data_IF_450737656476
#
_entry.id   IF_450737656476
#
_cell.length_a   1.000
_cell.length_b   1.000
_cell.length_c   1.000
_cell.angle_alpha   90.00
_cell.angle_beta   90.00
_cell.angle_gamma   90.00
#
_symmetry.space_group_name_H-M   'P 1'
#
loop_
_entity.id
_entity.type
_entity.pdbx_description
1 polymer ?
#
# COMPACT_ATOMS: atom_id res chain seq x y z
N UNK A 1 -1.29 -21.68 4.27
CA UNK A 1 -0.93 -20.23 3.85
C UNK A 1 -1.08 -19.64 4.88
N UNK A 2 -0.26 -18.81 6.38
CA UNK A 2 -0.55 -18.40 7.47
C UNK A 2 -0.48 -17.40 7.61
N UNK A 3 0.10 -16.25 5.86
CA UNK A 3 0.04 -14.60 5.89
C UNK A 3 -0.42 -13.96 5.43
N UNK A 4 -2.09 -14.60 5.14
CA UNK A 4 -3.11 -14.21 4.27
C UNK A 4 -3.56 -12.63 5.31
N UNK A 5 -3.81 -12.66 6.61
CA UNK A 5 -4.66 -12.01 7.35
C UNK A 5 -3.20 -10.32 7.49
N UNK A 6 -1.55 -10.88 7.17
CA UNK A 6 -1.14 -10.03 7.25
C UNK A 6 -1.17 -8.83 5.87
N UNK A 7 -1.32 -9.97 4.78
CA UNK A 7 -1.43 -9.86 3.11
C UNK A 7 -2.48 -8.21 3.22
N UNK A 8 -3.75 -9.01 3.93
CA UNK A 8 -4.71 -8.18 3.74
C UNK A 8 -4.71 -6.55 4.28
N UNK A 9 -3.65 -7.03 5.97
CA UNK A 9 -3.68 -5.64 6.17
C UNK A 9 -2.66 -4.41 6.06
N UNK A 10 -1.24 -5.40 4.72
CA UNK A 10 -0.36 -4.50 3.94
C UNK A 10 -0.87 -3.75 3.15
N UNK A 11 -1.87 -4.54 2.83
CA UNK A 11 -2.74 -3.86 1.61
C UNK A 11 -3.80 -2.70 2.01
N UNK A 12 -4.34 -2.96 3.27
CA UNK A 12 -5.33 -1.55 3.65
C UNK A 12 -4.48 -0.38 4.36
N UNK A 13 -3.13 -1.00 4.61
CA UNK A 13 -2.17 0.12 5.20
C UNK A 13 -1.85 0.93 3.95
N UNK A 14 -1.38 0.16 2.78
CA UNK A 14 -0.82 0.94 1.73
C UNK A 14 -1.96 1.99 1.07
N UNK A 15 -3.15 1.49 0.91
CA UNK A 15 -4.64 1.79 0.43
C UNK A 15 -4.71 3.27 1.46
N UNK A 16 -4.41 3.09 2.78
CA UNK A 16 -4.95 3.95 3.78
C UNK A 16 -6.11 3.80 4.25
N UNK A 17 -6.77 2.22 4.09
CA UNK A 17 -7.53 1.87 4.34
C UNK A 17 -7.38 1.57 6.12
N UNK A 18 -8.28 1.57 7.11
CA UNK A 18 -8.17 0.93 8.52
C UNK A 18 -7.88 -0.69 9.04
N UNK A 19 -6.76 -0.68 9.14
CA UNK A 19 -6.61 -2.63 9.64
C UNK A 19 -7.61 -3.32 9.65
N UNK A 20 -7.67 -4.55 9.20
CA UNK A 20 -8.40 -5.36 9.79
C UNK A 20 -8.71 -5.57 11.41
N UNK A 21 -10.06 -6.07 11.64
CA UNK A 21 -9.96 -6.16 13.11
C UNK A 21 -9.30 -7.33 13.99
N UNK A 22 -8.88 -7.36 14.72
CA UNK A 22 -7.40 -8.40 15.33
C UNK A 22 -5.90 -8.33 14.26
N UNK A 23 -5.37 -7.21 14.17
CA UNK A 23 -4.31 -6.38 13.59
C UNK A 23 -4.17 -5.45 13.78
N UNK A 24 -2.45 -5.00 14.87
CA UNK A 24 -2.62 -4.27 15.45
C UNK A 24 -1.63 -3.29 14.05
N UNK A 25 -1.05 -2.39 13.94
CA UNK A 25 0.16 -1.94 13.47
C UNK A 25 1.39 -2.36 14.21
N UNK A 26 1.44 -2.52 15.22
CA UNK A 26 2.34 -2.94 15.98
C UNK A 26 2.61 -4.55 15.50
N UNK A 27 1.74 -4.97 15.37
CA UNK A 27 2.02 -6.99 15.11
C UNK A 27 2.23 -6.81 13.46
N UNK A 28 1.59 -5.91 13.05
CA UNK A 28 2.11 -5.72 11.67
C UNK A 28 3.45 -5.17 11.24
N UNK A 29 3.67 -4.73 11.98
CA UNK A 29 5.69 -3.95 12.11
C UNK A 29 6.38 -5.30 12.43
N UNK A 30 5.79 -6.14 13.75
CA UNK A 30 6.71 -7.35 13.96
C UNK A 30 6.44 -8.45 12.95
N UNK A 31 5.55 -8.84 12.40
CA UNK A 31 5.70 -9.65 11.02
C UNK A 31 5.95 -9.26 10.27
N UNK A 32 6.30 -7.85 9.49
CA UNK A 32 7.05 -7.67 8.62
C UNK A 32 8.63 -7.77 9.02
N UNK A 33 9.35 -8.06 10.35
CA UNK A 33 10.77 -8.47 10.90
C UNK A 33 10.80 -9.86 10.47
N UNK A 34 9.78 -10.52 10.63
CA UNK A 34 9.82 -11.49 10.81
C UNK A 34 9.81 -12.84 9.40
N UNK A 35 8.82 -12.33 9.04
CA UNK A 35 8.59 -12.94 7.38
C UNK A 35 9.54 -11.55 6.42
N UNK A 36 10.35 -12.33 5.52
CA UNK A 36 10.60 -11.53 4.38
C UNK A 36 9.80 -11.91 2.97
N UNK A 37 9.22 -13.07 3.09
CA UNK A 37 8.28 -12.52 1.82
C UNK A 37 7.07 -11.37 1.66
N UNK A 38 6.83 -11.25 3.19
CA UNK A 38 5.73 -10.45 3.31
C UNK A 38 6.17 -9.25 3.30
N UNK A 39 7.68 -8.97 3.90
CA UNK A 39 8.29 -7.81 3.62
C UNK A 39 9.03 -7.22 2.65
N UNK A 40 9.33 -8.36 1.23
CA UNK A 40 9.78 -7.94 0.06
C UNK A 40 8.21 -7.22 -0.63
N UNK A 41 6.83 -7.70 -0.31
CA UNK A 41 6.02 -7.82 -0.81
C UNK A 41 5.35 -6.56 -0.85
N UNK A 42 5.34 -6.24 0.71
CA UNK A 42 5.08 -4.84 0.91
C UNK A 42 5.72 -3.60 1.07
N UNK A 43 6.96 -3.89 0.41
CA UNK A 43 8.29 -2.76 -0.05
C UNK A 43 7.30 -2.79 -1.39
N UNK A 44 7.27 -3.88 -2.60
CA UNK A 44 6.96 -3.76 -3.51
C UNK A 44 5.35 -3.47 -4.32
N UNK A 45 4.33 -3.26 -2.61
CA UNK A 45 3.12 -2.64 -2.96
C UNK A 45 3.24 -1.30 -2.83
N UNK A 46 3.89 -0.63 -2.36
CA UNK A 46 4.46 0.60 -2.08
C UNK A 46 4.79 1.27 -3.12
N UNK A 47 6.02 1.00 -3.70
CA UNK A 47 6.34 1.20 -4.81
C UNK A 47 5.69 1.24 -6.56
N UNK A 48 4.27 0.27 -6.25
CA UNK A 48 3.74 0.33 -7.22
C UNK A 48 2.40 1.38 -7.17
N UNK A 49 2.15 1.41 -5.74
CA UNK A 49 0.76 2.70 -5.17
C UNK A 49 1.74 3.62 -5.43
N UNK A 50 3.03 4.12 -5.32
CA UNK A 50 3.74 5.19 -5.67
C UNK A 50 3.98 5.85 -6.96
N UNK A 51 4.24 4.68 -7.95
CA UNK A 51 4.28 4.79 -9.30
C UNK A 51 2.44 5.09 -9.87
N UNK A 52 2.01 4.63 -9.30
CA UNK A 52 0.24 4.97 -9.50
C UNK A 52 -0.30 6.56 -9.56
N UNK A 53 0.31 6.49 -8.19
CA UNK A 53 0.04 7.72 -7.85
C UNK A 53 0.65 8.65 -8.83
N UNK A 54 1.98 8.95 -9.04
CA UNK A 54 3.07 9.23 -9.93
C UNK A 54 1.74 9.52 -11.42
N UNK A 55 1.91 8.49 -11.89
CA UNK A 55 0.95 8.92 -13.35
C UNK A 55 -0.52 9.02 -13.40
N UNK A 56 -1.42 9.00 -12.18
CA UNK A 56 -2.54 9.81 -11.94
C UNK A 56 -2.71 10.88 -12.05
N UNK A 57 -1.19 11.88 -11.30
CA UNK A 57 -1.02 13.58 -10.70
C UNK A 57 -0.82 13.46 -12.05
N UNK A 58 0.27 12.87 -13.17
CA UNK A 58 0.45 13.20 -14.35
C UNK A 58 -0.38 13.56 -15.50
N UNK A 59 -1.77 12.60 -15.37
CA UNK A 59 -2.28 12.63 -16.06
C UNK A 59 -3.62 14.29 -15.55
N UNK A 60 -3.53 14.44 -14.68
CA UNK A 60 -4.68 15.33 -13.98
C UNK A 60 -3.53 16.86 -14.55
N UNK A 61 -2.30 16.72 -14.09
CA UNK A 61 -0.75 18.08 -14.72
C UNK A 61 -1.40 18.16 -16.36
N UNK A 62 -2.11 17.31 -17.14
CA UNK A 62 -2.10 17.47 -18.67
C UNK A 62 -3.43 17.74 -19.25
N UNK A 63 -4.10 18.20 -18.37
CA UNK A 63 -5.66 18.73 -18.45
C UNK A 63 -5.61 19.97 -18.60
N UNK A 64 -5.85 20.59 -20.17
CA UNK A 64 -5.67 21.64 -20.69
C UNK A 64 -6.78 22.67 -20.05
N UNK A 65 -7.09 23.29 -18.65
CA UNK A 65 -7.41 24.43 -18.72
C UNK A 65 -8.13 25.24 -19.93
N UNK A 66 -9.60 24.58 -19.84
CA UNK A 66 -10.51 25.45 -21.15
C UNK A 66 -10.25 27.17 -21.13
N UNK A 67 -9.66 27.82 -21.81
CA UNK A 67 -9.64 29.51 -21.42
C UNK A 67 -11.23 30.00 -20.96
N UNK A 68 -11.36 31.00 -20.52
CA UNK A 68 -12.65 31.74 -21.11
C UNK A 68 -12.66 32.51 -21.52
#
# INVERSE_FOLDING_TARGET
MPCIRYRTAISAQTEGDPLPAGVTEQELSTHLTTCLDCHRWSKRLRALRAATDDLLRIRHSGAPTKPV
#
